data_IF_256431314816
#
_entry.id   IF_256431314816
#
_cell.length_a   1.000
_cell.length_b   1.000
_cell.length_c   1.000
_cell.angle_alpha   90.00
_cell.angle_beta   90.00
_cell.angle_gamma   90.00
#
_symmetry.space_group_name_H-M   'P 1'
#
loop_
_entity.id
_entity.type
_entity.pdbx_description
1 polymer ?
#
# COMPACT_ATOMS: atom_id res chain seq x y z
N UNK A 1 24.46 37.79 1.32
CA UNK A 1 24.41 37.05 1.99
C UNK A 1 22.72 36.72 2.47
N UNK A 2 22.11 35.98 1.91
CA UNK A 2 20.67 35.59 1.53
C UNK A 2 20.14 35.22 2.45
N UNK A 3 19.29 35.62 3.47
CA UNK A 3 18.51 35.05 4.82
C UNK A 3 17.26 34.10 4.34
N UNK A 4 17.34 34.36 3.23
CA UNK A 4 15.71 33.87 2.15
C UNK A 4 15.99 32.97 2.26
N UNK A 5 16.89 31.96 2.09
CA UNK A 5 17.09 30.53 1.78
C UNK A 5 16.94 29.82 3.20
N UNK A 6 17.08 30.11 3.95
CA UNK A 6 17.61 29.42 5.32
C UNK A 6 15.72 29.02 5.65
N UNK A 7 15.11 30.38 5.97
CA UNK A 7 13.81 30.11 6.02
C UNK A 7 12.99 29.06 5.14
N UNK A 8 12.99 29.53 4.12
CA UNK A 8 12.41 28.62 3.11
C UNK A 8 12.57 27.45 3.30
N UNK A 9 13.65 26.39 3.26
CA UNK A 9 14.42 24.99 3.34
C UNK A 9 14.15 24.87 4.94
N UNK A 10 14.00 25.41 5.91
CA UNK A 10 13.47 24.69 7.39
C UNK A 10 12.28 24.61 7.13
N UNK A 11 11.03 25.41 6.39
CA UNK A 11 9.43 25.52 6.58
C UNK A 11 9.63 24.11 5.51
N UNK A 12 10.12 23.71 4.19
CA UNK A 12 10.23 22.41 3.16
C UNK A 12 10.65 21.27 4.06
N UNK A 13 11.45 21.47 4.65
CA UNK A 13 11.98 20.05 5.56
C UNK A 13 11.16 19.80 6.81
N UNK A 14 10.50 21.01 7.23
CA UNK A 14 9.56 20.68 8.35
C UNK A 14 7.55 20.42 8.06
N UNK A 15 7.81 20.71 6.51
CA UNK A 15 6.56 20.19 5.84
C UNK A 15 7.10 18.74 5.48
N UNK A 16 7.99 17.94 4.82
CA UNK A 16 8.77 17.19 4.82
C UNK A 16 8.09 15.69 6.35
N UNK A 17 8.65 16.42 6.72
CA UNK A 17 8.68 15.83 8.29
C UNK A 17 7.34 15.47 8.67
N UNK A 18 6.46 16.95 8.67
CA UNK A 18 5.05 16.49 8.83
C UNK A 18 4.09 15.70 7.97
N UNK A 19 4.60 15.47 6.46
CA UNK A 19 3.73 14.23 6.26
C UNK A 19 4.54 13.02 6.13
N UNK A 20 5.83 12.77 6.25
CA UNK A 20 6.50 11.26 7.34
C UNK A 20 5.22 11.07 7.92
N UNK A 21 5.32 11.39 9.04
CA UNK A 21 4.66 11.57 10.76
C UNK A 21 3.17 11.77 10.22
N UNK A 22 2.54 12.10 9.61
CA UNK A 22 1.07 12.07 8.87
C UNK A 22 0.62 10.39 8.29
N UNK A 23 1.67 10.17 7.83
CA UNK A 23 1.72 9.05 6.79
C UNK A 23 1.53 7.82 7.82
N UNK A 24 2.88 7.69 8.55
CA UNK A 24 2.95 6.84 9.43
C UNK A 24 1.80 6.49 10.30
N UNK A 25 1.30 7.50 10.82
CA UNK A 25 -0.63 7.55 11.82
C UNK A 25 -1.48 6.97 10.41
N UNK A 26 -1.53 7.18 9.31
CA UNK A 26 -2.48 6.73 8.28
C UNK A 26 -2.19 5.50 8.51
N UNK A 27 -0.61 4.56 8.36
CA UNK A 27 -0.41 3.32 7.92
C UNK A 27 -0.87 2.95 9.05
N UNK A 28 -0.47 3.48 10.17
CA UNK A 28 -0.60 2.55 11.51
C UNK A 28 -2.39 1.63 11.89
N UNK A 29 -3.22 3.07 11.42
CA UNK A 29 -4.71 3.18 11.20
C UNK A 29 -5.62 2.28 10.11
N UNK A 30 -4.95 1.74 8.81
CA UNK A 30 -5.19 1.49 7.61
C UNK A 30 -5.83 -0.14 8.28
N UNK A 31 -7.33 -0.01 7.90
CA UNK A 31 -7.65 -1.59 7.83
C UNK A 31 -6.88 -3.05 7.02
N UNK A 32 -7.31 -3.79 7.08
CA UNK A 32 -6.67 -5.11 6.55
C UNK A 32 -6.93 -5.14 4.88
N UNK A 33 -6.17 -5.25 3.78
CA UNK A 33 -6.76 -5.32 2.76
C UNK A 33 -6.63 -4.37 2.16
N UNK A 34 -6.84 -2.75 2.64
CA UNK A 34 -7.29 -1.41 2.34
C UNK A 34 -5.59 -0.91 1.60
N UNK A 35 -5.72 -0.33 0.40
CA UNK A 35 -4.60 -0.28 0.09
C UNK A 35 -4.67 1.70 -0.19
N UNK A 36 -3.91 1.92 0.15
CA UNK A 36 -3.07 3.45 -0.43
C UNK A 36 -1.93 3.55 -1.96
N UNK A 37 -2.50 4.37 -2.90
CA UNK A 37 -1.68 4.36 -3.79
C UNK A 37 -1.38 6.46 -3.61
N UNK A 38 -0.24 6.20 -3.61
CA UNK A 38 0.46 7.55 -3.79
C UNK A 38 1.23 7.95 -4.93
N UNK A 39 1.11 9.10 -5.46
CA UNK A 39 1.51 9.57 -6.71
C UNK A 39 1.88 11.04 -7.03
N UNK A 40 2.30 11.17 -8.36
CA UNK A 40 2.45 13.08 -8.39
C UNK A 40 0.56 13.56 -8.79
N UNK A 41 -0.09 14.46 -8.08
CA UNK A 41 -1.28 15.02 -7.96
C UNK A 41 -1.81 14.77 -8.77
N UNK A 42 -1.05 15.79 -9.75
CA UNK A 42 -1.70 16.34 -10.98
C UNK A 42 -1.06 14.97 -11.99
N UNK A 43 -1.27 13.55 -11.90
CA UNK A 43 -0.60 12.93 -13.20
C UNK A 43 -2.55 12.46 -13.52
N UNK A 44 -2.31 12.45 -15.22
CA UNK A 44 -3.15 11.79 -15.70
C UNK A 44 -3.16 11.22 -16.77
N UNK A 45 -3.80 10.01 -17.47
CA UNK A 45 -3.34 8.94 -18.63
C UNK A 45 -3.03 9.96 -20.01
N UNK A 46 -4.06 11.22 -19.90
CA UNK A 46 -3.60 12.31 -20.81
C UNK A 46 -1.97 12.89 -21.25
N UNK A 47 -1.73 13.08 -19.93
CA UNK A 47 -0.09 13.44 -19.76
C UNK A 47 0.82 12.94 -19.37
N UNK A 48 1.03 12.13 -18.47
CA UNK A 48 1.42 10.83 -18.15
C UNK A 48 1.58 9.04 -18.46
N UNK A 49 0.16 9.00 -19.31
CA UNK A 49 0.07 7.62 -19.18
C UNK A 49 0.24 6.89 -18.47
N UNK A 50 0.58 5.57 -18.38
CA UNK A 50 1.51 5.31 -17.08
C UNK A 50 2.98 5.10 -16.92
N UNK A 51 3.51 5.87 -17.70
CA UNK A 51 4.58 6.66 -17.11
C UNK A 51 4.80 7.45 -15.60
N UNK A 52 4.82 6.63 -14.33
CA UNK A 52 4.14 7.85 -12.97
C UNK A 52 5.27 7.76 -11.97
N UNK A 53 5.89 8.05 -11.27
CA UNK A 53 6.00 8.09 -9.95
C UNK A 53 5.28 7.72 -9.44
N UNK A 54 5.13 6.26 -8.47
CA UNK A 54 4.12 6.01 -7.39
C UNK A 54 4.44 5.29 -6.24
N UNK A 55 3.63 4.98 -5.00
CA UNK A 55 3.67 3.96 -4.66
C UNK A 55 3.09 3.85 -3.59
N UNK A 56 2.51 2.22 -3.84
CA UNK A 56 1.19 1.58 -3.17
C UNK A 56 2.06 0.94 -1.72
N UNK A 57 1.22 1.37 -1.15
CA UNK A 57 1.06 0.78 0.48
C UNK A 57 -0.53 0.04 0.57
N UNK A 58 -0.12 -1.82 0.38
CA UNK A 58 -1.09 -2.36 0.98
C UNK A 58 -0.70 -3.29 2.14
N UNK A 59 -2.05 -2.97 3.03
CA UNK A 59 -2.31 -3.58 4.83
C UNK A 59 -2.53 -4.93 4.47
N UNK A 60 -1.53 -6.14 5.14
CA UNK A 60 -1.62 -7.41 5.08
C UNK A 60 -2.28 -7.78 6.71
N UNK A 61 -2.71 -8.97 7.33
CA UNK A 61 -2.68 -9.66 8.28
C UNK A 61 -1.51 -8.74 8.85
N UNK A 62 -1.22 -9.54 10.27
CA UNK A 62 -0.42 -9.23 11.31
C UNK A 62 -0.38 -8.08 11.54
N UNK A 63 -0.78 -6.83 11.22
CA UNK A 63 -0.56 -5.50 11.34
C UNK A 63 0.76 -5.08 10.14
N UNK A 64 1.22 -5.63 9.07
CA UNK A 64 2.08 -5.37 8.39
C UNK A 64 1.56 -4.60 7.08
N UNK A 65 2.61 -4.32 6.30
CA UNK A 65 2.17 -3.38 5.04
C UNK A 65 3.35 -3.81 4.09
N UNK A 66 2.83 -4.13 3.17
CA UNK A 66 3.57 -4.18 1.64
C UNK A 66 3.56 -2.90 0.95
N UNK A 67 5.01 -2.22 0.72
CA UNK A 67 5.20 -1.39 0.12
C UNK A 67 5.74 -1.40 -0.74
N UNK A 68 5.31 -1.06 -2.31
CA UNK A 68 5.61 -1.50 -3.60
C UNK A 68 5.90 0.03 -4.54
N UNK A 69 7.06 0.26 -5.10
CA UNK A 69 7.44 1.44 -5.48
C UNK A 69 7.85 1.36 -6.68
N UNK A 70 7.17 2.08 -7.51
CA UNK A 70 7.64 1.81 -9.47
C UNK A 70 7.27 3.44 -9.61
N UNK A 71 7.79 3.55 -11.17
CA UNK A 71 7.85 4.62 -11.90
C UNK A 71 6.90 4.19 -12.92
N UNK A 72 5.90 3.10 -12.93
CA UNK A 72 5.09 2.85 -13.64
C UNK A 72 3.51 2.69 -12.99
N UNK A 73 2.33 2.84 -13.44
CA UNK A 73 1.48 2.64 -12.66
C UNK A 73 1.23 1.29 -12.17
N UNK A 74 0.86 1.21 -11.04
CA UNK A 74 0.77 -0.36 -10.61
C UNK A 74 -0.73 -0.82 -10.54
N UNK A 75 -1.34 -1.50 -11.06
CA UNK A 75 -2.20 -1.83 -10.62
C UNK A 75 -2.19 -3.18 -8.97
N UNK A 76 -3.42 -2.76 -8.43
CA UNK A 76 -3.60 -3.55 -6.89
C UNK A 76 -3.68 -5.30 -7.35
N UNK A 77 -1.95 -5.67 -6.90
CA UNK A 77 -2.03 -7.09 -6.51
C UNK A 77 -3.10 -7.81 -6.10
N UNK A 78 -3.46 -9.17 -6.85
CA UNK A 78 -4.70 -10.09 -5.68
C UNK A 78 -3.26 -11.26 -5.90
N UNK A 79 -3.37 -10.96 -4.04
CA UNK A 79 -2.78 -11.51 -3.99
C UNK A 79 -3.30 -13.37 -3.17
N UNK A 80 -2.88 -13.83 -2.74
CA UNK A 80 -3.37 -15.50 -2.97
C UNK A 80 -3.39 -15.29 -0.95
N UNK A 81 -3.18 -14.81 -0.36
CA UNK A 81 -3.21 -14.27 0.96
C UNK A 81 -2.69 -13.27 1.47
N UNK A 82 -3.57 -12.92 2.53
CA UNK A 82 -3.05 -11.62 3.15
C UNK A 82 -2.37 -11.87 4.15
N UNK A 83 -1.77 -12.98 4.49
CA UNK A 83 -0.80 -13.20 5.65
C UNK A 83 0.67 -12.75 5.25
N UNK A 84 1.07 -11.70 6.13
CA UNK A 84 2.13 -11.29 6.01
C UNK A 84 3.28 -11.99 6.36
N UNK A 85 2.98 -12.74 7.26
CA UNK A 85 4.30 -13.37 8.24
C UNK A 85 4.72 -14.59 7.86
N UNK A 86 4.30 -14.69 6.00
CA UNK A 86 4.93 -15.75 5.50
C UNK A 86 6.02 -14.84 4.94
N UNK A 87 6.43 -13.37 4.80
CA UNK A 87 7.46 -12.89 4.48
C UNK A 87 8.52 -12.73 5.12
N UNK A 88 10.19 -12.28 4.87
CA UNK A 88 10.85 -11.83 5.71
C UNK A 88 10.52 -9.93 5.80
N UNK A 89 10.55 -9.84 6.87
CA UNK A 89 10.20 -8.60 7.25
C UNK A 89 11.54 -7.69 6.79
N UNK A 90 11.30 -6.32 6.52
CA UNK A 90 12.07 -5.38 6.34
C UNK A 90 13.24 -5.62 5.09
N UNK A 91 12.99 -6.61 4.59
CA UNK A 91 13.84 -6.70 3.19
C UNK A 91 13.46 -6.41 2.06
N UNK A 92 14.08 -5.77 1.06
CA UNK A 92 14.11 -5.25 -0.07
C UNK A 92 14.11 -6.55 -1.17
N UNK A 93 12.97 -6.53 -2.18
CA UNK A 93 13.32 -7.37 -2.89
C UNK A 93 13.01 -6.70 -3.99
N UNK A 94 13.51 -7.02 -5.72
CA UNK A 94 13.83 -7.26 -6.99
C UNK A 94 13.34 -8.00 -7.52
N UNK A 95 12.71 -8.72 -7.00
CA UNK A 95 12.09 -10.08 -8.04
C UNK A 95 11.09 -9.59 -8.95
N UNK A 96 10.87 -10.09 -10.43
CA UNK A 96 9.76 -9.78 -11.03
C UNK A 96 8.34 -10.64 -10.59
N UNK A 97 8.05 -10.75 -9.62
CA UNK A 97 6.36 -11.11 -9.19
C UNK A 97 5.68 -10.20 -9.39
N UNK A 98 6.10 -8.82 -8.76
CA UNK A 98 5.01 -7.94 -9.53
C UNK A 98 5.39 -7.09 -10.63
N UNK A 99 5.36 -7.50 -12.20
CA UNK A 99 5.51 -6.87 -13.50
C UNK A 99 5.71 -4.92 -13.53
N UNK A 100 4.45 -4.82 -12.24
CA UNK A 100 4.54 -3.46 -12.61
C UNK A 100 5.27 -2.43 -11.41
N UNK A 101 6.19 -3.73 -10.93
CA UNK A 101 6.69 -3.20 -9.73
C UNK A 101 8.39 -3.08 -10.28
N UNK A 102 8.38 -1.70 -10.72
CA UNK A 102 9.94 -1.24 -11.22
C UNK A 102 11.13 -0.94 -10.30
N UNK A 103 10.74 -0.49 -9.35
CA UNK A 103 11.77 -0.27 -8.18
C UNK A 103 12.01 -1.02 -6.72
N UNK A 104 11.09 -2.46 -7.09
CA UNK A 104 10.84 -3.10 -6.02
C UNK A 104 10.08 -2.53 -4.72
N UNK A 105 10.04 -3.57 -3.79
CA UNK A 105 8.96 -3.95 -2.58
C UNK A 105 9.31 -4.28 -1.23
N UNK A 106 8.69 -4.40 -0.48
CA UNK A 106 9.05 -4.62 0.74
C UNK A 106 8.03 -5.05 1.73
N UNK A 107 7.67 -6.24 3.12
CA UNK A 107 7.10 -6.37 4.02
C UNK A 107 7.31 -5.67 5.14
N UNK A 108 6.95 -4.62 5.89
CA UNK A 108 7.32 -4.61 7.10
C UNK A 108 5.79 -4.23 8.25
N UNK A 109 6.17 -4.30 9.33
CA UNK A 109 5.34 -4.08 10.37
C UNK A 109 5.58 -2.42 11.12
N UNK A 110 6.40 -2.05 10.40
CA UNK A 110 6.55 -0.38 10.58
C UNK A 110 5.78 0.34 10.16
N UNK A 111 5.06 1.21 10.42
CA UNK A 111 4.49 2.07 9.80
C UNK A 111 5.51 3.43 9.29
N UNK A 112 6.18 3.37 10.28
CA UNK A 112 7.04 4.67 10.70
C UNK A 112 7.93 4.34 9.54
N UNK A 113 8.16 3.15 9.23
CA UNK A 113 10.05 3.06 8.06
C UNK A 113 8.95 3.16 7.00
N UNK A 114 8.08 2.49 6.93
CA UNK A 114 7.18 2.69 5.78
C UNK A 114 6.91 3.86 5.16
N UNK A 115 6.57 4.74 6.06
CA UNK A 115 6.56 6.34 5.59
C UNK A 115 7.87 7.12 5.48
N UNK A 116 8.57 6.40 6.01
CA UNK A 116 10.19 7.43 5.87
C UNK A 116 10.81 6.83 4.39
N UNK A 117 10.51 5.49 4.11
CA UNK A 117 10.87 4.99 2.21
C UNK A 117 10.14 5.39 1.24
N UNK A 118 8.18 5.99 1.52
CA UNK A 118 7.91 6.73 0.75
C UNK A 118 8.33 7.93 0.80
N UNK A 119 8.34 8.60 2.01
CA UNK A 119 9.04 10.07 1.42
C UNK A 119 10.42 9.98 0.73
N UNK A 120 11.31 9.51 1.29
CA UNK A 120 12.87 9.41 0.63
C UNK A 120 12.24 9.16 -0.91
N UNK A 121 11.68 8.01 -1.50
CA UNK A 121 11.14 7.93 -2.58
C UNK A 121 10.73 8.96 -3.38
N UNK A 122 9.44 9.94 -3.22
CA UNK A 122 9.36 10.95 -3.98
C UNK A 122 10.07 11.89 -3.30
N UNK A 123 10.30 12.54 -2.43
CA UNK A 123 11.65 13.68 -2.27
C UNK A 123 12.85 13.43 -2.69
N UNK A 124 13.84 12.32 -2.39
CA UNK A 124 15.11 12.05 -2.96
C UNK A 124 15.34 11.60 -4.45
N UNK A 125 14.57 10.66 -4.57
CA UNK A 125 14.41 9.73 -5.64
C UNK A 125 13.60 10.43 -7.27
N UNK A 126 12.42 10.70 -6.62
CA UNK A 126 11.52 11.32 -7.60
C UNK A 126 12.10 12.92 -7.57
N UNK A 127 12.45 13.32 -7.11
CA UNK A 127 13.16 14.74 -7.02
C UNK A 127 12.07 15.81 -6.43
N UNK A 128 10.97 15.18 -6.12
CA UNK A 128 9.21 16.38 -5.74
C UNK A 128 10.27 17.34 -4.78
N UNK A 129 9.58 18.63 -4.72
CA UNK A 129 10.43 19.74 -3.92
C UNK A 129 9.61 19.98 -3.05
N UNK A 130 8.11 19.65 -3.03
CA UNK A 130 6.95 19.70 -1.48
C UNK A 130 6.36 18.57 -1.34
N UNK A 131 5.45 18.28 -0.11
CA UNK A 131 4.66 16.76 -0.31
C UNK A 131 3.52 17.27 -0.96
N UNK A 132 3.18 18.40 -1.37
CA UNK A 132 1.58 19.01 -1.62
C UNK A 132 1.74 18.22 -3.10
N UNK A 133 2.93 18.01 -3.95
CA UNK A 133 3.23 17.37 -5.29
C UNK A 133 2.59 15.72 -4.81
N UNK A 134 2.17 15.39 -3.94
CA UNK A 134 1.89 14.19 -3.67
C UNK A 134 -0.02 14.03 -3.39
N UNK A 135 -0.47 13.41 -4.47
CA UNK A 135 -1.62 13.02 -4.33
C UNK A 135 -1.79 11.47 -3.75
N UNK A 136 -2.93 11.22 -3.43
CA UNK A 136 -3.69 9.64 -2.85
C UNK A 136 -4.84 9.65 -3.17
N UNK A 137 -5.02 8.06 -3.85
CA UNK A 137 -5.87 7.74 -3.65
C UNK A 137 -6.46 6.03 -2.83
N UNK A 138 -7.21 6.07 -2.23
CA UNK A 138 -7.63 5.14 -0.78
C UNK A 138 -8.42 4.40 -1.63
N UNK A 139 -7.87 3.15 -1.25
CA UNK A 139 -8.90 1.90 -1.52
C UNK A 139 -9.48 1.09 -0.51
N UNK A 140 -11.17 1.14 -0.22
CA UNK A 140 -11.45 0.35 1.16
C UNK A 140 -11.58 -1.00 0.34
N UNK A 141 -10.98 -2.30 1.27
CA UNK A 141 -11.50 -3.47 0.96
C UNK A 141 -12.86 -3.48 1.65
N UNK A 142 -13.96 -4.27 0.39
CA UNK A 142 -15.45 -4.93 0.54
C UNK A 142 -15.49 -6.14 1.56
N UNK A 143 -16.47 -5.80 2.31
CA UNK A 143 -16.80 -6.89 3.12
C UNK A 143 -17.87 -7.82 2.62
N UNK A 144 -17.42 -8.93 2.89
CA UNK A 144 -19.00 -9.60 2.35
C UNK A 144 -19.50 -10.29 3.52
N UNK A 145 -20.96 -10.22 3.31
CA UNK A 145 -22.02 -11.02 4.35
C UNK A 145 -21.72 -12.18 5.36
N UNK A 146 -21.24 -11.79 6.49
CA UNK A 146 -21.17 -13.37 7.43
C UNK A 146 -22.47 -13.78 7.52
N UNK A 147 -22.36 -15.18 7.04
CA UNK A 147 -22.97 -16.17 7.00
C UNK A 147 -23.18 -16.27 8.76
N UNK A 148 -23.91 -15.43 9.95
CA UNK A 148 -23.91 -15.85 11.40
C UNK A 148 -23.62 -17.29 11.64
N UNK A 149 -22.50 -17.97 12.23
CA UNK A 149 -22.55 -19.13 12.81
C UNK A 149 -23.97 -20.10 12.78
N UNK A 150 -24.00 -20.80 11.53
CA UNK A 150 -25.10 -21.41 11.94
C UNK A 150 -25.28 -22.62 12.90
N UNK A 151 -25.07 -22.42 13.79
CA UNK A 151 -25.62 -22.90 15.26
C UNK A 151 -26.60 -23.59 15.52
N UNK A 152 -26.90 -24.61 14.84
CA UNK A 152 -27.96 -25.37 14.63
C UNK A 152 -28.68 -25.47 13.18
N UNK A 153 -27.84 -25.86 12.07
CA UNK A 153 -28.55 -26.50 10.89
C UNK A 153 -28.04 -28.09 10.75
N UNK A 154 -29.13 -28.61 11.06
CA UNK A 154 -29.49 -30.08 10.99
C UNK A 154 -28.75 -30.20 9.79
N UNK A 155 -28.02 -31.79 9.82
CA UNK A 155 -27.09 -32.71 8.82
C UNK A 155 -28.04 -33.64 7.68
N UNK A 156 -28.81 -32.64 7.34
CA UNK A 156 -30.10 -33.34 5.96
C UNK A 156 -29.63 -33.54 5.08
N UNK A 157 -28.46 -33.12 4.70
CA UNK A 157 -28.24 -33.22 3.23
C UNK A 157 -27.10 -34.31 2.69
N UNK A 158 -26.28 -34.78 3.92
CA UNK A 158 -25.38 -35.81 3.90
C UNK A 158 -26.39 -37.68 3.46
N UNK A 159 -27.95 -37.46 3.38
CA UNK A 159 -28.16 -39.00 3.38
C UNK A 159 -29.00 -38.97 2.24
N UNK A 160 -28.96 -38.52 0.93
CA UNK A 160 -29.48 -38.46 -0.57
C UNK A 160 -28.31 -38.81 -1.34
N UNK A 161 -27.03 -38.82 -1.19
CA UNK A 161 -25.94 -39.85 -2.12
C UNK A 161 -25.78 -41.59 -1.92
N UNK A 162 -26.52 -41.97 -0.88
CA UNK A 162 -26.47 -43.74 -0.61
C UNK A 162 -27.24 -44.41 -1.36
N UNK A 163 -28.32 -43.87 -2.19
CA UNK A 163 -29.25 -44.84 -2.37
C UNK A 163 -29.36 -44.62 -4.33
N UNK A 164 -29.03 -45.22 -5.02
CA UNK A 164 -29.19 -45.19 -6.42
C UNK A 164 -27.94 -46.21 -7.09
N UNK A 165 -27.51 -47.36 -6.57
CA UNK A 165 -26.95 -47.78 -7.75
C UNK A 165 -26.76 -49.67 -7.39
N UNK A 166 -28.15 -49.80 -8.13
CA UNK A 166 -28.82 -51.31 -8.27
C UNK A 166 -29.14 -51.71 -9.53
#
# INVERSE_FOLDING_TARGET
MDGTQGFRETDTAARWAGFTAWLATRLAELPVACVIDAGRADASMETHGYDVECAQMQRLHGGRILLRLSTTLMVIPLLDTYDGDVMEADRWHHDDLFEDCTHGYLVSSSPALVADLVTGWFRERCGFAEPDQIGFAYMSAKSLPRTADAGGADTAWARAAVADDE
#
